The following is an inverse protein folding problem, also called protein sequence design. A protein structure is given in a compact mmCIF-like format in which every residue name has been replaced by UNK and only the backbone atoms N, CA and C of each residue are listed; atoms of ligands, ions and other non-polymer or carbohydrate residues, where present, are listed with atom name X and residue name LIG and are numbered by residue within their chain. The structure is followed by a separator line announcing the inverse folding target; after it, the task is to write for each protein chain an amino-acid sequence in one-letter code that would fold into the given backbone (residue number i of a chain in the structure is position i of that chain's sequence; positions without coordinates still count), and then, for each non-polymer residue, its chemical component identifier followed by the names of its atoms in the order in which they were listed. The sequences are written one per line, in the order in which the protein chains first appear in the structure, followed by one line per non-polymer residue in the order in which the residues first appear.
data_IF_008443357455
#
_entry.id   IF_008443357455
#
_cell.length_a   1.000
_cell.length_b   1.000
_cell.length_c   1.000
_cell.angle_alpha   90.00
_cell.angle_beta   90.00
_cell.angle_gamma   90.00
#
_symmetry.space_group_name_H-M   'P 1'
#
loop_
_entity.id
_entity.type
_entity.pdbx_description
1 polymer ?
#
# COMPACT_ATOMS: atom_id res chain seq x y z
N UNK A 1 11.66 -13.67 30.93
CA UNK A 1 10.76 -12.27 30.75
C UNK A 1 11.30 -11.34 30.76
N UNK A 2 11.53 -10.81 29.31
CA UNK A 2 10.87 -10.68 27.91
C UNK A 2 11.18 -9.13 27.78
N UNK A 3 12.24 -9.06 26.76
CA UNK A 3 12.60 -8.03 25.31
C UNK A 3 13.36 -8.49 24.96
N UNK A 4 13.28 -8.62 23.68
CA UNK A 4 13.63 -8.76 22.26
C UNK A 4 13.12 -8.21 21.65
N UNK A 5 13.46 -6.61 21.56
CA UNK A 5 13.48 -5.29 20.37
C UNK A 5 14.73 -5.82 19.38
N UNK A 6 14.20 -6.04 18.17
CA UNK A 6 15.11 -6.12 16.99
C UNK A 6 15.36 -5.05 15.96
N UNK A 7 15.23 -3.88 16.27
CA UNK A 7 15.74 -2.86 15.35
C UNK A 7 17.50 -3.11 15.36
N UNK A 8 18.32 -3.83 14.93
CA UNK A 8 19.52 -3.72 14.31
C UNK A 8 20.10 -4.32 12.98
N UNK A 9 20.16 -3.54 12.18
CA UNK A 9 20.89 -3.45 10.92
C UNK A 9 22.31 -2.11 10.89
N UNK A 10 23.00 -2.25 11.64
CA UNK A 10 24.27 -1.26 10.67
C UNK A 10 24.64 -1.36 9.79
N UNK A 11 24.77 -0.09 9.68
CA UNK A 11 24.86 1.00 8.29
C UNK A 11 26.56 0.29 7.51
N UNK A 12 26.39 0.11 6.50
CA UNK A 12 27.42 -0.50 5.71
C UNK A 12 27.98 0.79 4.72
N UNK A 13 29.08 1.02 5.01
CA UNK A 13 29.52 2.39 3.82
C UNK A 13 30.30 1.89 2.88
N UNK A 14 30.13 2.42 1.87
CA UNK A 14 31.41 2.40 0.36
C UNK A 14 30.22 3.19 -1.06
N UNK A 15 31.43 3.83 -1.93
CA UNK A 15 31.79 4.51 -1.77
C UNK A 15 31.63 6.19 -2.20
N UNK A 16 31.99 7.07 -2.14
CA UNK A 16 31.67 8.44 -2.62
C UNK A 16 31.14 8.33 -4.05
N UNK A 17 30.08 8.96 -4.40
CA UNK A 17 30.15 9.60 -5.55
C UNK A 17 29.31 10.82 -5.56
N UNK A 18 30.00 11.98 -5.62
CA UNK A 18 29.69 13.35 -5.32
C UNK A 18 28.27 13.53 -7.01
N UNK A 19 27.51 13.70 -6.54
CA UNK A 19 26.13 14.19 -7.08
C UNK A 19 26.21 15.91 -7.18
N UNK A 20 26.69 16.34 -8.09
CA UNK A 20 26.95 17.67 -8.58
C UNK A 20 24.94 18.33 -8.91
N UNK A 21 24.90 19.22 -8.17
CA UNK A 21 23.20 19.68 -7.57
C UNK A 21 23.33 20.89 -8.75
N UNK A 22 22.60 21.12 -9.59
CA UNK A 22 22.44 22.33 -10.80
C UNK A 22 20.76 22.48 -10.58
N UNK A 23 20.55 23.49 -10.14
CA UNK A 23 19.10 23.46 -10.28
C UNK A 23 18.96 24.70 -11.01
N UNK A 24 17.98 24.77 -11.89
CA UNK A 24 17.80 25.59 -13.35
C UNK A 24 16.09 25.59 -12.55
N UNK A 25 15.75 27.23 -12.33
CA UNK A 25 13.99 27.35 -11.79
C UNK A 25 13.61 27.72 -12.98
N UNK A 26 12.94 27.44 -14.39
CA UNK A 26 12.06 28.43 -15.07
C UNK A 26 10.78 28.47 -14.89
N UNK A 27 10.15 29.10 -14.60
CA UNK A 27 8.51 29.20 -14.15
C UNK A 27 8.35 30.11 -15.35
N UNK A 28 7.03 29.43 -16.28
CA UNK A 28 5.87 30.00 -16.96
C UNK A 28 4.86 29.47 -16.10
N UNK A 29 3.48 30.61 -15.68
CA UNK A 29 3.01 30.19 -15.68
C UNK A 29 1.38 30.00 -16.73
N UNK A 30 0.34 29.22 -16.22
CA UNK A 30 -0.82 29.21 -16.68
C UNK A 30 -1.69 28.00 -16.55
N UNK A 31 -3.01 28.19 -16.04
CA UNK A 31 -4.60 27.57 -16.39
C UNK A 31 -4.95 26.67 -15.69
N UNK A 32 -5.67 27.54 -14.58
CA UNK A 32 -6.48 27.01 -13.06
C UNK A 32 -7.55 26.32 -13.84
N UNK A 33 -7.79 25.24 -14.79
CA UNK A 33 -8.90 24.89 -14.70
C UNK A 33 -8.45 23.09 -15.61
N UNK A 34 -7.40 22.56 -15.87
CA UNK A 34 -7.50 21.61 -16.90
C UNK A 34 -6.50 20.38 -16.61
N UNK A 35 -6.59 19.84 -14.74
CA UNK A 35 -5.64 18.98 -14.52
C UNK A 35 -5.79 17.91 -13.55
N UNK A 36 -6.97 17.83 -13.65
CA UNK A 36 -7.81 16.47 -12.89
C UNK A 36 -7.98 15.34 -13.19
N UNK A 37 -7.98 15.57 -14.37
CA UNK A 37 -8.36 14.34 -15.85
C UNK A 37 -7.02 12.68 -15.17
N UNK A 38 -6.59 13.06 -14.63
CA UNK A 38 -5.24 12.06 -14.36
C UNK A 38 -5.57 10.59 -14.11
N UNK A 39 -6.51 11.08 -12.99
CA UNK A 39 -7.38 9.83 -12.03
C UNK A 39 -8.97 10.15 -12.35
N UNK A 40 -9.24 9.11 -12.82
CA UNK A 40 -10.80 9.68 -13.34
C UNK A 40 -11.59 8.58 -12.25
N UNK A 41 -11.51 7.61 -11.54
CA UNK A 41 -12.10 7.29 -10.04
C UNK A 41 -12.10 7.69 -8.77
N UNK A 42 -12.89 8.12 -8.61
CA UNK A 42 -12.68 8.28 -6.89
C UNK A 42 -12.19 7.04 -6.15
N UNK A 43 -12.20 5.52 -6.21
CA UNK A 43 -11.28 4.65 -5.85
C UNK A 43 -10.06 4.81 -5.68
N UNK A 44 -9.68 5.21 -6.63
CA UNK A 44 -8.22 5.54 -7.25
C UNK A 44 -7.86 7.01 -6.39
N UNK A 45 -8.65 8.02 -6.17
CA UNK A 45 -8.21 8.76 -5.27
C UNK A 45 -7.85 8.32 -3.57
N UNK A 46 -8.80 7.53 -3.38
CA UNK A 46 -9.00 6.60 -2.12
C UNK A 46 -7.17 6.06 -1.84
N UNK A 47 -7.42 4.95 -3.16
CA UNK A 47 -5.95 3.89 -2.65
C UNK A 47 -4.96 5.11 -3.00
N UNK A 48 -4.65 5.90 -3.86
CA UNK A 48 -3.47 6.68 -3.23
C UNK A 48 -3.67 7.49 -2.36
N UNK A 49 -4.58 7.96 -1.23
CA UNK A 49 -4.52 8.55 -0.21
C UNK A 49 -4.38 7.73 1.03
N UNK A 50 -4.85 6.43 0.63
CA UNK A 50 -4.18 5.28 1.77
C UNK A 50 -2.65 4.85 1.68
N UNK A 51 -2.22 4.85 0.59
CA UNK A 51 -1.13 4.82 0.10
C UNK A 51 -0.08 5.98 1.05
N UNK A 52 -0.16 6.77 0.47
CA UNK A 52 0.20 8.70 1.57
C UNK A 52 0.24 8.46 2.80
N UNK A 53 -0.81 7.73 3.63
CA UNK A 53 -0.96 7.81 4.80
C UNK A 53 0.76 6.75 5.44
N UNK A 54 0.88 5.95 4.48
CA UNK A 54 2.11 4.98 5.22
C UNK A 54 3.32 4.88 4.46
N UNK A 55 3.40 5.62 3.57
CA UNK A 55 4.47 5.91 2.83
C UNK A 55 5.10 7.75 3.06
N UNK A 56 6.29 8.01 2.97
CA UNK A 56 6.83 9.33 3.27
C UNK A 56 8.22 9.54 2.33
N UNK A 57 8.21 10.30 1.17
CA UNK A 57 9.70 10.46 0.98
C UNK A 57 10.55 11.41 2.05
N UNK A 58 11.56 11.12 1.84
CA UNK A 58 12.75 11.70 2.58
C UNK A 58 13.07 13.10 2.53
N UNK A 59 12.72 14.10 2.83
CA UNK A 59 12.98 15.35 2.57
C UNK A 59 14.45 16.21 2.83
N UNK A 60 14.66 15.98 4.30
CA UNK A 60 16.20 16.45 4.15
C UNK A 60 17.34 15.18 4.92
N UNK A 61 18.12 15.51 5.26
CA UNK A 61 19.73 14.71 5.58
C UNK A 61 18.88 13.78 6.88
N UNK A 62 18.86 12.75 7.53
CA UNK A 62 17.87 12.59 8.65
C UNK A 62 16.55 11.94 8.47
N UNK A 63 15.38 12.56 7.91
CA UNK A 63 14.49 11.80 7.40
C UNK A 63 14.11 10.08 7.30
N UNK A 64 13.63 9.80 7.88
CA UNK A 64 13.07 8.59 7.89
C UNK A 64 12.15 8.07 6.45
N UNK A 65 12.70 7.59 5.68
CA UNK A 65 12.13 6.89 3.98
C UNK A 65 11.32 5.87 4.73
N UNK A 66 9.97 6.01 4.39
CA UNK A 66 8.87 5.45 4.73
C UNK A 66 8.05 4.61 3.10
N UNK A 67 7.89 3.37 3.05
CA UNK A 67 7.33 2.85 1.81
C UNK A 67 6.27 1.63 2.35
N UNK A 68 5.57 1.45 1.59
CA UNK A 68 3.74 0.50 2.32
C UNK A 68 4.51 -0.87 0.96
N UNK A 69 4.86 -1.67 1.90
CA UNK A 69 4.94 -3.03 1.07
C UNK A 69 3.65 -3.80 0.72
N UNK A 70 3.46 -4.10 -0.45
CA UNK A 70 2.54 -4.80 -1.24
C UNK A 70 1.46 -5.46 -0.15
N UNK A 71 1.99 -6.38 0.70
CA UNK A 71 1.36 -7.37 1.47
C UNK A 71 0.50 -6.81 2.52
N UNK A 72 0.72 -5.70 3.25
CA UNK A 72 0.10 -5.14 4.28
C UNK A 72 -0.74 -3.95 3.69
N UNK A 73 -0.70 -3.40 1.93
CA UNK A 73 -1.15 -2.84 1.26
C UNK A 73 -2.50 -3.42 0.70
N UNK A 74 -2.22 -4.34 0.34
CA UNK A 74 -3.27 -5.76 0.32
C UNK A 74 -4.60 -5.95 0.81
N UNK A 75 -4.15 -6.09 2.44
CA UNK A 75 -4.58 -6.20 3.50
C UNK A 75 -5.48 -5.14 3.83
N UNK A 76 -5.07 -3.69 3.67
CA UNK A 76 -5.82 -2.89 4.12
C UNK A 76 -6.42 -2.53 2.93
N UNK A 77 -6.64 -2.97 1.60
CA UNK A 77 -7.52 -2.85 0.81
C UNK A 77 -9.05 -3.67 0.86
N UNK A 78 -8.47 -4.86 0.81
CA UNK A 78 -9.72 -5.56 0.95
C UNK A 78 -10.55 -5.44 1.84
N UNK A 79 -9.67 -4.71 3.28
CA UNK A 79 -10.57 -4.46 4.37
C UNK A 79 -11.22 -3.36 3.86
N UNK A 80 -11.07 -2.38 3.35
CA UNK A 80 -11.54 -1.30 2.91
C UNK A 80 -12.88 -1.56 2.01
N UNK A 81 -12.35 -2.54 0.98
CA UNK A 81 -13.44 -3.05 0.43
C UNK A 81 -14.60 -3.55 0.77
N UNK A 82 -13.95 -4.26 1.73
CA UNK A 82 -15.15 -4.97 3.29
C UNK A 82 -16.54 -3.71 3.92
N UNK A 83 -15.71 -2.71 4.03
CA UNK A 83 -16.23 -1.95 5.02
C UNK A 83 -17.24 -0.66 3.89
N UNK A 84 -17.03 -0.89 2.18
CA UNK A 84 -17.76 -0.29 1.30
C UNK A 84 -16.67 1.17 1.04
N UNK A 85 -15.76 1.30 1.28
CA UNK A 85 -15.15 2.19 1.35
C UNK A 85 -14.36 2.40 -0.29
N UNK A 86 -13.72 1.26 -0.55
CA UNK A 86 -13.32 0.91 -2.02
C UNK A 86 -14.14 -0.42 -2.72
N UNK A 87 -14.72 0.57 -3.91
CA UNK A 87 -15.53 -0.58 -5.22
C UNK A 87 -14.47 -1.45 -5.54
N UNK A 88 -13.77 -2.18 -5.28
CA UNK A 88 -12.84 -3.06 -6.15
C UNK A 88 -13.61 -4.24 -5.97
N UNK A 89 -13.06 -5.38 -7.00
CA UNK A 89 -13.47 -6.83 -6.75
C UNK A 89 -12.53 -7.10 -6.10
N UNK A 90 -12.37 -8.84 -5.77
CA UNK A 90 -11.59 -9.19 -5.03
C UNK A 90 -11.25 -10.60 -5.44
N UNK A 91 -10.45 -11.24 -5.51
CA UNK A 91 -10.21 -13.15 -5.74
C UNK A 91 -9.35 -13.44 -5.16
N UNK A 92 -9.34 -14.89 -4.48
CA UNK A 92 -8.26 -15.92 -4.25
C UNK A 92 -7.31 -16.03 -4.79
N UNK A 93 -5.56 -15.21 -4.33
CA UNK A 93 -4.29 -15.22 -4.88
C UNK A 93 -3.52 -15.60 -3.97
N UNK A 94 -2.64 -16.56 -4.58
CA UNK A 94 -1.38 -17.40 -3.86
C UNK A 94 -0.39 -16.06 -3.42
N UNK A 95 -0.32 -15.84 -2.32
CA UNK A 95 0.96 -14.96 -2.24
C UNK A 95 2.20 -15.32 -1.63
N UNK A 96 3.63 -15.47 -1.63
CA UNK A 96 4.53 -15.65 -0.92
C UNK A 96 4.95 -14.77 0.27
N UNK A 97 4.73 -15.24 1.33
CA UNK A 97 5.46 -14.43 2.78
C UNK A 97 6.12 -15.12 3.97
N UNK A 98 6.81 -14.35 3.91
CA UNK A 98 8.33 -15.05 4.78
C UNK A 98 8.07 -14.39 6.53
N UNK A 99 7.53 -15.47 7.27
CA UNK A 99 7.30 -15.03 8.74
C UNK A 99 8.52 -16.10 9.66
N UNK A 100 9.30 -15.44 10.57
CA UNK A 100 10.38 -16.32 10.94
C UNK A 100 11.20 -16.89 10.12
N UNK A 101 11.75 -16.23 9.30
CA UNK A 101 12.71 -16.99 8.28
C UNK A 101 12.11 -17.59 7.41
N UNK A 102 11.05 -18.37 7.29
CA UNK A 102 9.85 -19.29 6.87
C UNK A 102 9.37 -18.84 5.57
N UNK A 103 9.34 -19.30 4.30
CA UNK A 103 8.65 -18.46 3.36
C UNK A 103 7.61 -19.62 3.12
N UNK A 104 6.28 -19.35 3.04
CA UNK A 104 5.00 -19.94 2.70
C UNK A 104 4.33 -19.60 1.25
N UNK A 105 3.36 -20.01 0.85
CA UNK A 105 2.13 -19.36 0.12
C UNK A 105 1.26 -19.20 1.18
N UNK A 106 0.83 -18.35 1.29
CA UNK A 106 -0.71 -18.28 1.92
C UNK A 106 -1.93 -17.60 0.44
N UNK A 107 -2.72 -18.18 0.81
CA UNK A 107 -4.12 -17.38 0.07
C UNK A 107 -4.57 -16.05 0.59
N UNK A 108 -4.71 -15.60 -0.22
CA UNK A 108 -5.22 -13.94 0.27
C UNK A 108 -6.30 -13.56 -0.86
N UNK A 109 -7.29 -12.79 -0.52
CA UNK A 109 -8.11 -12.12 -1.24
C UNK A 109 -7.58 -11.06 -2.01
N UNK A 110 -7.16 -10.70 -3.29
CA UNK A 110 -6.67 -9.45 -3.60
C UNK A 110 -7.07 -9.14 -4.72
N UNK A 111 -7.51 -7.91 -4.75
CA UNK A 111 -7.99 -7.21 -5.74
C UNK A 111 -7.15 -6.81 -7.25
N UNK A 112 -7.80 -7.37 -8.03
CA UNK A 112 -6.61 -6.66 -9.50
C UNK A 112 -6.82 -5.57 -9.81
N UNK A 113 -7.93 -4.70 -9.62
CA UNK A 113 -8.25 -3.33 -10.20
C UNK A 113 -7.26 -2.31 -9.30
N UNK A 114 -7.01 -3.06 -7.69
CA UNK A 114 -5.85 -2.30 -7.34
C UNK A 114 -4.65 -2.30 -7.84
N UNK A 115 -4.35 -3.83 -8.36
CA UNK A 115 -2.75 -3.92 -8.98
C UNK A 115 -3.01 -2.95 -10.28
N UNK A 116 -3.94 -2.88 -11.07
CA UNK A 116 -4.04 -1.91 -12.21
C UNK A 116 -3.57 -0.65 -11.95
N UNK A 117 -4.12 -0.38 -10.69
CA UNK A 117 -4.39 1.10 -10.19
C UNK A 117 -3.03 1.99 -9.41
N UNK A 118 -2.03 0.85 -9.04
CA UNK A 118 -0.78 1.20 -8.92
C UNK A 118 0.19 0.80 -9.96
N UNK A 119 0.14 0.30 -11.01
CA UNK A 119 0.44 0.25 -12.27
C UNK A 119 0.79 1.72 -12.82
N UNK A 120 -0.96 1.75 -12.62
CA UNK A 120 -1.17 3.58 -13.63
C UNK A 120 -0.17 4.21 -12.90
N UNK A 121 -0.83 4.70 -11.48
CA UNK A 121 0.27 5.31 -10.29
C UNK A 121 1.65 5.52 -10.98
N UNK A 122 2.31 4.33 -11.18
CA UNK A 122 3.89 4.04 -11.22
C UNK A 122 4.17 5.12 -12.63
N UNK A 123 3.47 4.16 -13.87
CA UNK A 123 3.31 5.09 -14.88
C UNK A 123 2.81 6.73 -14.83
N UNK A 124 2.30 7.37 -14.49
CA UNK A 124 1.87 8.66 -13.84
C UNK A 124 2.43 9.13 -13.01
N UNK A 125 3.86 8.75 -12.46
CA UNK A 125 4.69 9.07 -11.48
C UNK A 125 3.86 9.55 -10.27
N UNK A 126 3.31 9.00 -9.70
CA UNK A 126 2.35 9.35 -8.42
C UNK A 126 3.14 8.18 -7.47
N UNK A 127 3.36 7.45 -7.59
CA UNK A 127 3.69 6.73 -7.01
C UNK A 127 5.29 5.97 -7.38
N UNK A 128 6.58 5.63 -6.57
CA UNK A 128 7.72 5.04 -7.22
C UNK A 128 7.68 3.45 -6.59
N UNK A 129 7.96 2.47 -7.63
CA UNK A 129 7.79 1.08 -7.23
C UNK A 129 9.30 1.25 -6.49
N UNK A 130 9.31 0.59 -5.30
CA UNK A 130 10.34 -0.08 -4.60
C UNK A 130 10.50 -1.56 -4.34
N UNK A 131 11.79 -1.91 -4.87
CA UNK A 131 11.95 -3.13 -4.55
C UNK A 131 13.43 -3.66 -3.75
N UNK A 132 12.17 -4.24 -2.72
CA UNK A 132 13.55 -4.41 -1.27
C UNK A 132 13.44 -6.07 -1.89
N UNK A 133 14.60 -6.30 -0.91
CA UNK A 133 14.67 -7.44 -0.26
C UNK A 133 14.68 -7.68 1.17
N UNK A 134 13.83 -9.09 1.20
CA UNK A 134 13.43 -9.65 2.96
C UNK A 134 14.56 -10.43 2.83
N UNK A 135 14.67 -11.05 3.94
CA UNK A 135 15.56 -11.31 5.25
C UNK A 135 16.09 -13.12 4.28
N UNK A 136 15.05 -13.38 3.86
CA UNK A 136 14.79 -14.56 3.17
C UNK A 136 15.36 -14.51 1.35
N UNK A 137 16.24 -13.48 0.83
CA UNK A 137 16.43 -13.56 -0.05
C UNK A 137 15.34 -12.93 -1.25
N UNK A 138 14.21 -13.01 -0.82
CA UNK A 138 12.95 -12.70 -1.74
C UNK A 138 13.05 -11.25 -1.82
N UNK A 139 12.26 -11.36 -3.17
CA UNK A 139 12.50 -9.45 -3.67
C UNK A 139 10.65 -9.06 -2.83
N UNK A 140 10.48 -8.38 -2.52
CA UNK A 140 9.02 -7.69 -2.09
C UNK A 140 9.13 -6.04 -2.52
N UNK A 141 8.15 -6.10 -2.97
CA UNK A 141 7.39 -4.44 -4.14
C UNK A 141 6.63 -4.03 -2.75
N UNK A 142 7.47 -2.15 -2.71
CA UNK A 142 7.16 -1.64 -2.00
C UNK A 142 6.36 -0.56 -2.49
N UNK A 143 5.55 0.61 -2.18
CA UNK A 143 5.46 1.85 -3.08
C UNK A 143 5.98 2.81 -2.09
N UNK A 144 6.06 3.96 -2.98
CA UNK A 144 6.24 5.28 -2.10
C UNK A 144 5.80 6.33 -2.76
N UNK A 145 4.88 7.02 -2.07
CA UNK A 145 4.40 8.31 -2.96
C UNK A 145 5.61 9.56 -3.20
N UNK A 146 5.17 10.05 -4.53
CA UNK A 146 6.45 11.25 -5.13
C UNK A 146 5.36 12.36 -4.35
N UNK A 147 6.03 13.29 -4.40
CA UNK A 147 5.86 14.98 -4.11
C UNK A 147 4.72 15.32 -5.41
N UNK A 148 4.77 14.98 -6.34
CA UNK A 148 3.35 14.72 -7.74
C UNK A 148 2.54 14.56 -7.00
N UNK A 149 2.44 13.09 -6.89
CA UNK A 149 1.25 12.66 -5.67
C UNK A 149 0.35 13.24 -4.68
N UNK A 150 1.96 13.34 -3.51
CA UNK A 150 1.29 14.27 -2.77
C UNK A 150 0.59 16.00 -3.05
N UNK A 151 1.12 16.52 -4.09
CA UNK A 151 0.35 18.14 -4.65
C UNK A 151 -1.07 17.74 -5.74
N UNK A 152 -1.00 16.61 -5.94
CA UNK A 152 -2.18 16.07 -6.65
C UNK A 152 -3.26 15.69 -5.59
N UNK A 153 -2.93 14.81 -4.37
CA UNK A 153 -3.82 14.56 -3.53
C UNK A 153 -4.22 16.08 -2.24
N UNK A 154 -3.07 17.27 -2.77
CA UNK A 154 -3.41 18.48 -1.66
C UNK A 154 -4.62 18.94 -2.30
N UNK A 155 -4.96 18.92 -3.68
CA UNK A 155 -6.10 19.04 -4.57
C UNK A 155 -7.52 18.50 -4.80
N UNK A 156 -7.00 17.13 -3.72
CA UNK A 156 -8.33 16.00 -3.94
C UNK A 156 -9.61 16.53 -3.29
N UNK A 157 -10.68 16.37 -3.90
CA UNK A 157 -11.97 16.92 -2.83
C UNK A 157 -11.94 16.06 -1.20
N UNK A 158 -12.00 16.94 -0.30
CA UNK A 158 -11.64 16.70 1.22
C UNK A 158 -13.54 15.37 1.53
N UNK A 159 -14.12 15.01 0.95
CA UNK A 159 -15.41 14.33 1.04
C UNK A 159 -14.61 13.01 0.57
N UNK A 160 -13.87 12.87 -0.29
CA UNK A 160 -13.45 11.27 -0.87
C UNK A 160 -12.50 10.63 0.60
N UNK A 161 -11.65 11.68 1.07
CA UNK A 161 -10.45 11.55 2.01
C UNK A 161 -11.30 11.33 3.12
N UNK A 162 -11.94 12.28 3.58
CA UNK A 162 -12.95 12.15 4.98
C UNK A 162 -13.02 10.56 5.18
N UNK A 163 -13.43 9.84 4.58
CA UNK A 163 -14.05 8.12 4.75
C UNK A 163 -13.02 7.61 4.93
N UNK A 164 -12.03 7.70 3.94
CA UNK A 164 -10.23 7.06 4.72
C UNK A 164 -10.01 7.43 5.69
N UNK A 165 -10.12 8.63 5.41
CA UNK A 165 -9.08 8.96 7.29
C UNK A 165 -10.04 8.32 8.56
N UNK A 166 -11.36 8.00 8.61
CA UNK A 166 -12.43 7.79 9.54
C UNK A 166 -12.41 6.02 9.50
N UNK A 167 -11.70 5.57 8.35
CA UNK A 167 -11.44 3.84 8.59
C UNK A 167 -9.80 3.44 8.94
N UNK A 168 -9.05 4.72 8.40
CA UNK A 168 -7.32 4.40 9.30
C UNK A 168 -7.37 4.52 10.50
N UNK A 169 -8.06 5.63 10.94
CA UNK A 169 -7.59 6.19 12.13
C UNK A 169 -8.73 5.52 13.13
N UNK A 170 -8.13 4.69 13.91
CA UNK A 170 -9.05 4.46 15.20
C UNK A 170 -8.53 4.62 16.76
N UNK A 171 -9.34 5.13 17.55
CA UNK A 171 -8.55 5.72 18.53
C UNK A 171 -7.81 6.66 18.60
N UNK A 172 -7.04 7.10 17.28
CA UNK A 172 -6.31 8.60 17.10
C UNK A 172 -5.05 8.23 16.44
N UNK A 173 -4.60 6.73 16.10
CA UNK A 173 -3.31 5.95 15.35
C UNK A 173 -3.74 5.68 14.52
N UNK A 174 -3.06 5.36 13.52
CA UNK A 174 -2.93 4.81 12.35
C UNK A 174 -3.01 3.32 12.27
N UNK A 175 -4.18 2.28 11.68
CA UNK A 175 -4.17 1.33 11.65
C UNK A 175 -2.77 0.44 10.89
N UNK A 176 -2.28 -0.66 12.03
CA UNK A 176 -0.83 -1.45 11.12
C UNK A 176 -1.16 -2.79 10.83
N UNK A 177 -1.00 -3.17 10.00
CA UNK A 177 -1.28 -5.00 9.47
C UNK A 177 0.35 -5.53 10.03
N UNK A 178 -0.12 -6.29 10.98
CA UNK A 178 0.87 -7.59 10.74
C UNK A 178 0.58 -9.17 10.65
N UNK A 179 1.16 -9.73 10.11
CA UNK A 179 0.97 -10.81 10.25
C UNK A 179 1.50 -12.35 11.72
N UNK A 180 0.25 -12.75 11.93
CA UNK A 180 0.61 -13.66 13.17
C UNK A 180 1.61 -15.12 13.01
N UNK A 181 1.31 -15.44 11.80
CA UNK A 181 1.74 -16.76 10.85
C UNK A 181 0.80 -17.47 10.74
N UNK A 182 -0.54 -16.81 10.72
CA UNK A 182 -1.74 -17.72 10.64
C UNK A 182 -2.70 -16.70 9.49
N UNK A 183 -2.94 -16.34 10.56
CA UNK A 183 -3.52 -14.89 9.55
C UNK A 183 -3.14 -13.61 9.86
N UNK A 184 -3.70 -12.69 9.09
CA UNK A 184 -3.39 -11.08 9.59
C UNK A 184 -3.91 -10.26 10.49
N UNK A 185 -3.13 -9.50 11.38
CA UNK A 185 -3.97 -8.56 12.15
C UNK A 185 -3.90 -7.15 11.97
N UNK A 186 -4.78 -7.03 12.21
CA UNK A 186 -5.04 -4.75 12.02
C UNK A 186 -4.59 -4.37 13.31
N UNK A 187 -3.79 -3.81 14.00
CA UNK A 187 -4.00 -3.21 15.57
C UNK A 187 -3.03 -1.53 15.52
N UNK A 188 -3.48 -0.97 16.46
CA UNK A 188 -3.26 0.53 16.93
C UNK A 188 -2.51 0.61 17.60
N UNK A 189 -1.08 1.31 18.68
CA UNK A 189 -0.60 1.38 19.44
C UNK A 189 -1.46 1.87 20.24
N UNK A 190 -3.04 2.49 20.41
CA UNK A 190 -3.72 2.73 21.41
C UNK A 190 -4.37 1.67 21.48
N UNK A 191 -3.98 0.12 21.27
CA UNK A 191 -4.55 -1.07 21.90
C UNK A 191 -5.93 -1.49 20.69
N UNK A 192 -6.32 -1.04 19.94
CA UNK A 192 -7.05 -1.45 18.76
C UNK A 192 -6.55 -2.86 18.53
N UNK A 193 -7.14 -3.69 18.06
CA UNK A 193 -6.90 -5.02 17.60
C UNK A 193 -7.92 -6.09 16.84
N UNK A 194 -7.83 -6.21 15.81
CA UNK A 194 -8.62 -7.18 14.81
C UNK A 194 -8.08 -7.74 13.62
N UNK A 195 -8.71 -9.50 13.88
CA UNK A 195 -8.27 -10.39 12.88
C UNK A 195 -9.14 -9.93 11.43
N UNK A 196 -8.24 -9.80 10.70
CA UNK A 196 -8.73 -10.00 8.89
C UNK A 196 -9.43 -10.81 8.42
N UNK A 197 -10.17 -10.56 7.83
CA UNK A 197 -10.82 -11.56 6.56
C UNK A 197 -10.27 -12.08 5.22
N UNK A 198 -8.92 -11.56 5.43
CA UNK A 198 -8.38 -11.43 3.98
C UNK A 198 -7.66 -12.64 3.53
N UNK A 199 -7.62 -14.13 4.33
CA UNK A 199 -7.12 -14.93 4.02
C UNK A 199 -8.40 -15.95 4.40
N UNK A 200 -9.25 -15.96 4.44
CA UNK A 200 -10.53 -16.39 4.34
C UNK A 200 -11.43 -16.15 3.29
N UNK A 201 -11.11 -18.13 2.37
CA UNK A 201 -11.85 -18.17 1.40
C UNK A 201 -13.11 -18.32 1.69
N UNK A 202 -14.00 -17.84 0.82
CA UNK A 202 -15.71 -17.67 0.68
C UNK A 202 -15.68 -18.68 0.29
N UNK A 203 -16.59 -19.77 0.50
CA UNK A 203 -16.49 -21.35 -0.56
C UNK A 203 -17.58 -20.53 -1.77
N UNK A 204 -16.73 -20.65 -2.95
CA UNK A 204 -17.73 -20.25 -4.21
C UNK A 204 -17.98 -21.43 -4.34
N UNK A 205 -19.83 -21.92 -4.25
CA UNK A 205 -20.14 -23.37 -5.32
C UNK A 205 -19.95 -23.26 -6.62
N UNK A 206 -18.92 -23.70 -6.63
CA UNK A 206 -18.07 -24.21 -8.33
C UNK A 206 -19.72 -25.04 -9.29
N UNK A 207 -20.40 -23.84 -9.67
CA UNK A 207 -21.06 -24.27 -10.72
C UNK A 207 -20.62 -25.52 -11.72
N UNK A 208 -20.83 -26.48 -11.66
CA UNK A 208 -20.78 -28.18 -12.88
C UNK A 208 -21.41 -27.40 -13.64
N UNK A 209 -20.78 -26.96 -14.84
CA UNK A 209 -21.21 -26.95 -16.20
C UNK A 209 -21.73 -28.20 -16.50
N UNK A 210 -22.90 -28.91 -16.42
CA UNK A 210 -23.49 -30.12 -16.67
C UNK A 210 -23.28 -30.17 -18.28
N UNK A 211 -22.73 -30.66 -19.44
CA UNK A 211 -22.74 -31.04 -20.67
C UNK A 211 -24.14 -31.59 -20.39
N UNK A 212 -24.82 -31.48 -20.40
CA UNK A 212 -26.03 -31.99 -21.43
C UNK A 212 -26.11 -32.53 -22.89
N UNK A 213 -25.35 -33.88 -23.27
CA UNK A 213 -25.22 -33.94 -24.19
C UNK A 213 -26.71 -34.16 -24.71
N UNK A 214 -27.12 -33.70 -26.07
CA UNK A 214 -28.46 -34.68 -26.90
C UNK A 214 -27.14 -34.77 -28.40
#
# INVERSE_FOLDING_TARGET
MGKVSLLDVAPTQGPDHKATANATLHGTADATGGRFSILTNPDQIRLLYIISKYSSPARKAGDEELCVRFIPLSVLVYEAIVEEILQYDYAPSPRPICYQGTTRIVWMNVSQECIAALDDFITKELVNNVKLQSRDFTNVIAYQITDKGQKFLARAPKNITLKVDDFLYRGGDVLQVRFDGTDFEMYTDSGYNVKSGVTKIEDLSYVRCGSTGR
#
